data_IF_782111136762
#
_entry.id   IF_782111136762
#
_cell.length_a   1.000
_cell.length_b   1.000
_cell.length_c   1.000
_cell.angle_alpha   90.00
_cell.angle_beta   90.00
_cell.angle_gamma   90.00
#
_symmetry.space_group_name_H-M   'P 1'
#
loop_
_entity.id
_entity.type
_entity.pdbx_description
1 polymer ?
#
# COMPACT_ATOMS: atom_id res chain seq x y z
N UNK A 1 -46.69 10.97 -14.72
CA UNK A 1 -46.41 11.90 -13.55
C UNK A 1 -45.45 10.66 -12.91
N UNK A 2 -45.73 9.41 -12.97
CA UNK A 2 -45.06 8.18 -12.34
C UNK A 2 -43.29 7.92 -12.81
N UNK A 3 -43.07 8.64 -14.26
CA UNK A 3 -41.85 8.56 -14.30
C UNK A 3 -40.87 9.90 -13.86
N UNK A 4 -41.32 10.71 -13.68
CA UNK A 4 -40.72 11.89 -12.77
C UNK A 4 -40.43 11.40 -11.24
N UNK A 5 -40.92 10.57 -10.38
CA UNK A 5 -40.85 9.54 -9.45
C UNK A 5 -39.87 8.94 -9.11
N UNK A 6 -39.28 8.23 -10.26
CA UNK A 6 -38.14 7.32 -10.60
C UNK A 6 -36.76 7.41 -11.16
N UNK A 7 -36.90 9.30 -11.56
CA UNK A 7 -35.79 9.62 -11.97
C UNK A 7 -34.57 10.09 -10.71
N UNK A 8 -35.67 10.58 -9.55
CA UNK A 8 -34.92 10.91 -8.11
C UNK A 8 -34.08 10.17 -7.66
N UNK A 9 -34.48 8.29 -7.32
CA UNK A 9 -33.42 7.27 -7.03
C UNK A 9 -32.33 7.49 -7.97
N UNK A 10 -32.47 7.05 -8.97
CA UNK A 10 -31.63 6.97 -10.28
C UNK A 10 -30.75 8.23 -9.93
N UNK A 11 -30.83 8.87 -9.80
CA UNK A 11 -29.37 10.34 -9.34
C UNK A 11 -29.10 10.30 -8.31
N UNK A 12 -29.52 9.49 -7.47
CA UNK A 12 -28.96 9.28 -5.65
C UNK A 12 -27.74 8.05 -6.23
N UNK A 13 -28.54 6.98 -7.00
CA UNK A 13 -27.53 6.09 -7.05
C UNK A 13 -26.22 6.46 -7.12
N UNK A 14 -25.52 7.03 -8.03
CA UNK A 14 -24.10 7.32 -7.98
C UNK A 14 -23.44 7.65 -7.30
N UNK A 15 -23.89 8.69 -5.63
CA UNK A 15 -23.14 9.26 -4.67
C UNK A 15 -23.50 8.13 -3.58
N UNK A 16 -23.90 6.60 -3.92
CA UNK A 16 -23.42 5.20 -3.37
C UNK A 16 -21.79 4.70 -4.08
N UNK A 17 -21.34 5.45 -4.82
CA UNK A 17 -20.61 4.84 -5.23
C UNK A 17 -19.67 4.68 -4.39
N UNK A 18 -18.67 3.25 -3.82
CA UNK A 18 -17.72 3.80 -2.18
C UNK A 18 -16.44 3.91 -2.89
N UNK A 19 -15.29 4.06 -2.01
CA UNK A 19 -14.46 4.14 -1.66
C UNK A 19 -13.83 3.00 -2.00
N UNK A 20 -12.99 2.52 -2.76
CA UNK A 20 -11.94 1.21 -3.15
C UNK A 20 -10.78 1.45 -2.33
N UNK A 21 -10.67 0.50 -1.18
CA UNK A 21 -9.74 0.16 -0.30
C UNK A 21 -9.03 -1.67 -0.54
N UNK A 22 -7.99 -1.42 -1.32
CA UNK A 22 -7.37 -2.93 -1.02
C UNK A 22 -5.90 -2.78 0.05
N UNK A 23 -5.76 -3.50 0.65
CA UNK A 23 -4.26 -3.77 1.22
C UNK A 23 -3.99 -4.78 1.17
N UNK A 24 -2.42 -4.67 0.81
CA UNK A 24 -2.10 -6.17 0.57
C UNK A 24 -0.59 -6.13 1.49
N UNK A 25 -0.40 -7.49 2.18
CA UNK A 25 0.71 -7.72 3.28
C UNK A 25 1.96 -8.32 2.91
N UNK A 26 3.15 -8.27 3.37
CA UNK A 26 4.16 -8.59 3.77
C UNK A 26 3.91 -9.44 4.99
N UNK A 27 4.24 -10.58 5.06
CA UNK A 27 3.99 -11.34 6.57
C UNK A 27 5.68 -11.62 7.16
N UNK A 28 6.40 -10.83 8.43
CA UNK A 28 7.70 -10.72 8.66
C UNK A 28 7.54 -12.08 9.28
N UNK A 29 6.57 -12.80 10.20
CA UNK A 29 6.62 -13.24 11.91
C UNK A 29 5.28 -13.75 11.83
N UNK A 30 4.41 -14.55 10.82
CA UNK A 30 2.94 -14.16 11.34
C UNK A 30 2.10 -13.15 11.00
N UNK A 31 1.09 -12.90 11.27
CA UNK A 31 0.49 -12.21 11.68
C UNK A 31 0.54 -10.65 12.27
N UNK A 32 1.09 -10.79 13.61
CA UNK A 32 1.45 -9.80 14.45
C UNK A 32 2.93 -8.96 14.04
N UNK A 33 3.82 -9.53 13.23
CA UNK A 33 4.58 -8.59 12.63
C UNK A 33 4.37 -8.65 10.73
N UNK A 34 3.92 -7.19 10.30
CA UNK A 34 3.74 -6.99 8.92
C UNK A 34 3.82 -5.63 8.42
N UNK A 35 4.48 -5.44 7.24
CA UNK A 35 4.02 -4.03 6.30
C UNK A 35 3.06 -4.33 5.35
N UNK A 36 2.47 -3.65 5.68
CA UNK A 36 0.70 -3.70 4.50
C UNK A 36 1.12 -2.31 3.56
N UNK A 37 0.66 -2.48 2.51
CA UNK A 37 0.45 -1.39 1.64
C UNK A 37 -1.01 -1.49 1.30
N UNK A 38 -1.68 -0.04 1.62
CA UNK A 38 -2.77 0.01 1.63
C UNK A 38 -2.94 1.01 0.23
N UNK A 39 -3.84 0.77 -0.86
CA UNK A 39 -3.81 1.74 -2.03
C UNK A 39 -6.18 2.19 -1.65
N UNK A 40 -5.71 3.17 -1.75
CA UNK A 40 -7.32 3.89 -1.96
C UNK A 40 -7.60 4.54 -3.19
N UNK A 41 -8.72 4.95 -3.32
CA UNK A 41 -8.87 5.44 -4.47
C UNK A 41 -10.79 6.45 -4.21
N UNK A 42 -10.63 7.03 -3.89
CA UNK A 42 -11.92 8.31 -2.98
C UNK A 42 -12.90 7.84 -3.77
N UNK A 43 -12.87 8.38 -4.81
CA UNK A 43 -13.81 7.76 -6.14
C UNK A 43 -13.58 7.43 -7.13
N UNK A 44 -14.55 6.08 -7.82
CA UNK A 44 -13.87 5.65 -9.18
C UNK A 44 -13.92 6.51 -10.05
N UNK A 45 -14.18 7.78 -10.04
CA UNK A 45 -13.34 8.49 -11.31
C UNK A 45 -12.41 9.29 -11.04
N UNK A 46 -11.58 9.45 -9.71
CA UNK A 46 -10.63 9.19 -9.57
C UNK A 46 -9.24 8.92 -10.22
N UNK A 47 -8.24 10.07 -10.28
CA UNK A 47 -6.98 9.71 -11.39
C UNK A 47 -6.21 9.15 -10.19
N UNK A 48 -5.98 8.02 -10.63
CA UNK A 48 -4.86 7.40 -9.63
C UNK A 48 -4.85 7.22 -8.20
N UNK A 49 -4.01 6.83 -7.27
CA UNK A 49 -4.24 6.08 -6.01
C UNK A 49 -3.49 6.58 -4.81
N UNK A 50 -4.11 6.72 -3.61
CA UNK A 50 -3.91 7.33 -2.28
C UNK A 50 -3.18 5.98 -2.21
N UNK A 51 -1.88 6.22 -1.33
CA UNK A 51 -1.07 4.94 -0.79
C UNK A 51 -0.33 5.25 0.68
N UNK A 52 -1.42 3.81 1.53
CA UNK A 52 -0.19 4.27 2.87
C UNK A 52 0.83 3.02 2.93
N UNK A 53 1.08 3.03 3.78
CA UNK A 53 2.51 2.07 4.40
C UNK A 53 2.02 1.56 5.89
N UNK A 54 1.40 0.76 6.41
CA UNK A 54 0.68 0.50 8.10
C UNK A 54 2.24 -0.22 8.11
N UNK A 55 2.38 0.09 9.08
CA UNK A 55 3.61 -0.97 9.81
C UNK A 55 3.10 -1.43 11.08
N UNK A 56 3.60 -2.72 11.50
CA UNK A 56 2.38 -3.34 12.48
C UNK A 56 3.69 -4.68 13.05
N UNK A 57 3.44 -4.44 14.34
CA UNK A 57 4.27 -5.46 15.25
C UNK A 57 3.35 -5.38 16.27
N UNK A 58 1.93 -5.89 16.47
CA UNK A 58 1.86 -6.47 17.85
C UNK A 58 2.68 -7.30 19.17
N UNK A 59 2.24 -6.72 19.75
CA UNK A 59 1.41 -5.67 20.72
C UNK A 59 2.49 -4.40 20.81
N UNK A 60 3.33 -4.42 20.44
CA UNK A 60 4.62 -3.41 20.50
C UNK A 60 4.15 -2.16 20.01
N UNK A 61 3.60 -2.04 18.72
CA UNK A 61 3.36 -1.07 18.10
C UNK A 61 2.42 -1.16 16.86
N UNK A 62 1.84 0.16 16.17
CA UNK A 62 1.21 -0.13 14.64
C UNK A 62 1.28 1.78 14.44
N UNK A 63 1.28 1.79 12.83
CA UNK A 63 1.43 3.11 12.54
C UNK A 63 1.06 3.14 10.97
N UNK A 64 0.40 4.09 10.81
CA UNK A 64 0.20 4.42 9.54
C UNK A 64 1.03 5.33 8.88
N UNK A 65 1.43 5.48 7.42
CA UNK A 65 2.46 6.20 7.44
C UNK A 65 1.31 6.43 5.33
N UNK A 66 1.44 7.80 5.62
CA UNK A 66 1.02 8.41 3.79
C UNK A 66 2.52 8.27 2.97
N UNK A 67 2.31 7.45 2.02
CA UNK A 67 3.30 7.36 0.42
C UNK A 67 2.72 8.50 -0.37
N UNK A 68 3.57 8.60 -1.44
CA UNK A 68 3.05 9.52 -2.21
C UNK A 68 2.17 8.61 -3.32
N UNK A 69 1.16 9.66 -3.89
CA UNK A 69 0.41 9.22 -4.63
C UNK A 69 0.96 8.59 -5.59
N UNK A 70 -0.41 7.32 -6.09
CA UNK A 70 0.60 6.45 -7.48
C UNK A 70 -0.58 6.71 -8.62
N UNK A 71 -0.08 6.38 -9.76
CA UNK A 71 -0.80 6.27 -11.40
C UNK A 71 -1.87 5.03 -10.84
N UNK A 72 -2.06 4.36 -11.92
CA UNK A 72 -3.08 3.07 -12.10
C UNK A 72 -1.98 1.82 -11.89
N UNK A 73 -0.79 1.55 -12.62
CA UNK A 73 0.09 0.71 -11.80
C UNK A 73 0.91 1.01 -10.95
N UNK A 74 0.37 0.69 -9.60
CA UNK A 74 1.05 0.47 -8.41
C UNK A 74 2.12 0.01 -8.78
N UNK A 75 2.99 0.42 -7.77
CA UNK A 75 4.74 -0.82 -7.62
C UNK A 75 5.06 0.16 -6.69
N UNK A 76 5.26 -0.66 -5.59
CA UNK A 76 6.01 -0.34 -4.33
C UNK A 76 6.95 -1.67 -3.96
N UNK A 77 8.45 -1.77 -4.39
CA UNK A 77 9.80 -2.95 -4.16
C UNK A 77 10.01 -2.65 -2.62
N UNK A 78 9.87 -3.76 -2.14
CA UNK A 78 10.18 -4.07 -0.49
C UNK A 78 11.43 -4.65 -0.63
N UNK A 79 12.77 -4.11 0.01
CA UNK A 79 14.24 -4.56 -0.05
C UNK A 79 14.25 -4.24 1.86
N UNK A 80 15.40 -5.72 2.46
CA UNK A 80 15.57 -5.97 3.89
C UNK A 80 17.03 -5.56 3.24
N UNK A 81 17.00 -4.55 5.19
CA UNK A 81 18.47 -4.18 5.07
C UNK A 81 19.20 -4.78 6.28
N UNK A 82 18.32 -5.43 7.28
CA UNK A 82 18.39 -5.94 7.96
C UNK A 82 17.31 -6.63 9.07
N UNK A 83 17.31 -7.54 10.19
CA UNK A 83 16.07 -7.76 10.99
C UNK A 83 15.55 -6.52 11.23
N UNK A 84 14.32 -6.42 11.12
CA UNK A 84 13.17 -5.47 11.37
C UNK A 84 13.31 -4.09 10.69
N UNK A 85 14.11 -3.96 9.90
CA UNK A 85 14.43 -2.29 9.03
C UNK A 85 14.56 -3.06 7.18
N UNK A 86 13.63 -1.62 6.77
CA UNK A 86 13.01 -2.45 5.59
C UNK A 86 12.90 -0.90 4.61
N UNK A 87 13.28 -1.27 3.53
CA UNK A 87 13.58 -0.36 2.07
C UNK A 87 12.30 -0.56 1.37
N UNK A 88 11.30 0.81 0.98
CA UNK A 88 10.26 0.97 0.46
C UNK A 88 11.09 1.80 -0.87
N UNK A 89 10.91 1.49 -2.12
CA UNK A 89 11.20 2.04 -3.17
C UNK A 89 9.87 1.92 -4.01
N UNK A 90 8.94 3.48 -4.31
CA UNK A 90 8.01 3.73 -4.75
C UNK A 90 8.29 4.28 -6.18
N UNK A 91 9.41 4.04 -7.35
CA UNK A 91 10.17 4.20 -8.20
C UNK A 91 10.98 5.78 -7.92
N UNK A 92 10.23 6.72 -8.05
CA UNK A 92 11.99 8.12 -7.39
C UNK A 92 11.35 8.52 -5.91
N UNK A 93 10.39 7.67 -4.88
CA UNK A 93 10.79 7.68 -4.28
C UNK A 93 10.82 6.96 -3.03
N UNK A 94 12.28 7.08 -2.14
CA UNK A 94 12.22 5.73 -1.47
C UNK A 94 12.03 5.77 -0.08
N UNK A 95 11.90 5.18 0.83
CA UNK A 95 11.32 5.12 2.32
C UNK A 95 11.80 4.19 3.20
N UNK A 96 12.24 4.65 4.20
CA UNK A 96 12.86 3.61 5.30
C UNK A 96 11.67 3.34 6.02
N UNK A 97 11.82 1.73 6.54
CA UNK A 97 10.25 1.81 7.47
C UNK A 97 11.17 0.79 8.56
N UNK A 98 11.08 0.81 10.03
CA UNK A 98 11.60 0.26 11.01
C UNK A 98 10.46 -0.51 11.65
N UNK A 99 10.85 -1.48 11.87
CA UNK A 99 9.07 -1.99 12.48
C UNK A 99 9.19 -2.50 14.22
N UNK A 100 10.50 -2.13 14.92
CA UNK A 100 10.63 -2.21 16.78
C UNK A 100 9.35 -1.25 16.64
N UNK A 101 9.88 -0.04 16.49
CA UNK A 101 9.37 1.04 17.07
C UNK A 101 8.16 1.62 16.08
N UNK A 102 8.33 0.98 14.88
CA UNK A 102 7.27 1.11 13.53
C UNK A 102 7.43 2.50 13.14
N UNK A 103 8.97 3.25 12.59
CA UNK A 103 9.09 4.37 12.33
C UNK A 103 9.26 4.38 10.81
N UNK A 104 9.02 5.70 10.59
CA UNK A 104 9.23 5.58 8.63
C UNK A 104 9.76 6.69 8.53
N UNK A 105 10.37 7.17 7.22
CA UNK A 105 11.09 8.45 7.57
C UNK A 105 11.18 8.21 5.57
N UNK A 106 11.36 9.27 5.06
CA UNK A 106 11.56 9.18 3.46
C UNK A 106 13.05 9.82 3.27
N UNK A 107 13.28 9.36 2.30
CA UNK A 107 15.19 10.06 1.71
C UNK A 107 14.99 10.47 1.00
N UNK A 108 15.71 11.57 0.81
CA UNK A 108 15.84 12.96 0.10
C UNK A 108 16.21 12.28 -1.56
N UNK A 109 17.05 11.36 -1.19
CA UNK A 109 17.64 10.91 -2.60
C UNK A 109 17.32 9.34 -2.42
N UNK A 110 18.13 8.36 -3.45
CA UNK A 110 18.40 7.36 -3.80
C UNK A 110 19.18 6.51 -2.83
N UNK A 111 19.00 5.56 -1.77
CA UNK A 111 19.69 5.32 -0.88
C UNK A 111 20.92 4.20 -1.83
N UNK A 112 22.23 4.38 -1.79
CA UNK A 112 23.43 3.87 -2.36
C UNK A 112 23.32 2.47 -2.37
N UNK A 113 22.85 2.18 -1.43
CA UNK A 113 22.98 0.51 -0.86
C UNK A 113 21.22 0.10 -0.49
N UNK A 114 20.22 -0.58 -1.05
CA UNK A 114 19.08 -0.63 -0.36
C UNK A 114 18.64 -1.44 0.06
N UNK A 115 19.51 -2.49 -0.12
CA UNK A 115 19.83 -3.86 0.82
C UNK A 115 18.84 -4.95 -0.32
N UNK A 116 18.89 -6.48 0.33
CA UNK A 116 18.12 -7.82 0.01
C UNK A 116 17.00 -7.16 -0.96
N UNK A 117 16.60 -7.31 -1.84
CA UNK A 117 15.28 -7.56 -2.87
C UNK A 117 14.09 -8.54 -2.57
N UNK A 118 13.01 -8.69 -2.05
CA UNK A 118 12.39 -9.16 -1.19
C UNK A 118 10.97 -9.12 -2.18
N UNK A 119 10.60 -8.73 -2.90
CA UNK A 119 9.48 -8.53 -3.46
C UNK A 119 8.78 -7.14 -3.75
N UNK A 120 7.68 -7.10 -4.68
CA UNK A 120 7.06 -5.62 -4.51
C UNK A 120 5.17 -6.02 -4.30
N UNK A 121 4.93 -4.90 -3.94
CA UNK A 121 3.49 -4.68 -4.33
C UNK A 121 2.99 -4.13 -5.39
N UNK A 122 1.81 -5.07 -6.34
CA UNK A 122 1.79 -4.53 -7.30
C UNK A 122 0.34 -5.16 -7.80
N UNK A 123 -0.31 -4.49 -8.62
CA UNK A 123 -1.91 -5.36 -8.71
C UNK A 123 -1.27 -6.99 -10.02
N UNK A 124 -1.83 -7.37 -9.15
CA UNK A 124 -1.59 -8.98 -9.85
C UNK A 124 -3.30 -9.15 -10.14
N UNK A 125 -3.64 -9.91 -11.18
CA UNK A 125 -5.16 -10.28 -11.51
C UNK A 125 -5.96 -9.37 -11.16
N UNK A 126 -5.56 -7.77 -11.36
CA UNK A 126 -6.50 -6.79 -10.72
C UNK A 126 -6.92 -6.05 -9.60
N UNK A 127 -6.50 -7.18 -8.46
CA UNK A 127 -5.96 -6.55 -7.05
C UNK A 127 -4.66 -5.97 -6.52
N UNK A 128 -4.01 -5.52 -5.38
CA UNK A 128 -3.12 -5.29 -5.08
C UNK A 128 -2.87 -6.54 -4.06
N UNK A 129 -1.50 -7.08 -4.45
CA UNK A 129 -0.81 -7.79 -3.96
C UNK A 129 0.71 -7.82 -3.53
N UNK A 130 1.10 -8.31 -2.28
CA UNK A 130 2.47 -8.70 -2.47
C UNK A 130 2.88 -9.82 -3.32
N UNK A 131 3.84 -9.49 -4.20
CA UNK A 131 4.39 -10.72 -5.12
C UNK A 131 5.98 -10.64 -4.62
N UNK A 132 6.66 -11.80 -4.04
CA UNK A 132 7.46 -12.26 -3.60
C UNK A 132 8.42 -12.29 -4.64
N UNK A 133 10.13 -11.81 -4.45
CA UNK A 133 11.15 -12.05 -5.19
C UNK A 133 11.46 -14.00 -5.12
N UNK A 134 11.80 -14.47 -6.26
CA UNK A 134 12.14 -15.70 -6.52
C UNK A 134 13.02 -16.35 -5.61
N UNK A 135 13.41 -15.41 -5.05
CA UNK A 135 14.42 -15.88 -3.61
C UNK A 135 14.24 -16.03 -2.24
N UNK A 136 13.01 -15.38 -1.80
CA UNK A 136 12.02 -15.34 -0.23
C UNK A 136 11.28 -16.30 -0.61
N UNK A 137 11.34 -17.32 -1.03
CA UNK A 137 10.91 -18.83 -0.66
C UNK A 137 11.62 -19.61 0.21
N UNK A 138 11.06 -19.23 1.71
CA UNK A 138 11.37 -20.29 2.60
C UNK A 138 10.26 -20.35 3.37
#
# INVERSE_FOLDING_TARGET
>A
MKLRSLLLPLLVAPLLAGCEIEPAAYLIDGGNHSLTVERKKAYFWSTGWELDLVVTRYPDCQRRYPLKKAGEKVRVDLYRVEPGAFILNQGKHWYVAETRDCRFQQFKEEPDEPGEYIGSFRPKDGELTFVPSKNDKE
#
